data_IF_059943692845
#
_entry.id   IF_059943692845
#
_cell.length_a   1.000
_cell.length_b   1.000
_cell.length_c   1.000
_cell.angle_alpha   90.00
_cell.angle_beta   90.00
_cell.angle_gamma   90.00
#
_symmetry.space_group_name_H-M   'P 1'
#
loop_
_entity.id
_entity.type
_entity.pdbx_description
1 polymer ?
#
# COMPACT_ATOMS: atom_id res chain seq x y z
N UNK A 1 -19.22 -19.98 -77.91
CA UNK A 1 -18.26 -20.68 -76.79
C UNK A 1 -17.48 -19.73 -75.82
N UNK A 2 -17.69 -20.29 -74.64
CA UNK A 2 -16.77 -19.88 -73.18
C UNK A 2 -15.80 -19.37 -72.92
N UNK A 3 -15.79 -18.16 -72.41
CA UNK A 3 -15.55 -18.59 -70.80
C UNK A 3 -13.73 -17.46 -71.20
N UNK A 4 -13.54 -16.61 -69.81
CA UNK A 4 -13.70 -16.57 -68.39
C UNK A 4 -12.68 -15.19 -67.88
N UNK A 5 -13.10 -14.48 -67.66
CA UNK A 5 -12.42 -13.67 -66.03
C UNK A 5 -11.02 -13.23 -66.17
N UNK A 6 -10.93 -12.32 -65.56
CA UNK A 6 -10.82 -11.23 -64.07
C UNK A 6 -9.52 -11.81 -63.73
N UNK A 7 -8.91 -10.85 -63.07
CA UNK A 7 -8.71 -9.43 -62.83
C UNK A 7 -7.84 -9.46 -61.90
N UNK A 8 -6.51 -8.53 -62.04
CA UNK A 8 -5.38 -7.67 -61.41
C UNK A 8 -5.28 -7.09 -60.53
N UNK A 9 -4.32 -7.49 -59.53
CA UNK A 9 -3.66 -6.72 -58.10
C UNK A 9 -3.84 -5.68 -57.81
N UNK A 10 -4.18 -4.81 -56.77
CA UNK A 10 -2.77 -4.03 -56.44
C UNK A 10 -3.52 -3.36 -54.94
N UNK A 11 -3.68 -3.38 -54.01
CA UNK A 11 -2.65 -2.69 -52.83
C UNK A 11 -3.96 -1.50 -52.66
N UNK A 12 -3.67 -0.60 -51.40
CA UNK A 12 -3.77 0.56 -50.14
C UNK A 12 -5.04 1.28 -49.95
N UNK A 13 -4.95 1.61 -48.75
CA UNK A 13 -5.78 2.91 -48.24
C UNK A 13 -6.93 2.53 -47.31
N UNK A 14 -6.79 2.50 -45.56
CA UNK A 14 -7.84 3.26 -45.15
C UNK A 14 -7.75 4.49 -45.47
N UNK A 15 -9.68 4.60 -45.05
CA UNK A 15 -9.72 6.29 -45.49
C UNK A 15 -11.18 6.60 -44.27
N UNK A 16 -11.51 7.33 -43.55
CA UNK A 16 -12.09 7.92 -43.50
C UNK A 16 -13.65 7.88 -43.45
N UNK A 17 -14.58 7.60 -42.57
CA UNK A 17 -16.00 7.90 -42.26
C UNK A 17 -16.40 9.64 -42.37
N UNK A 18 -16.40 10.30 -42.83
CA UNK A 18 -17.16 11.23 -42.86
C UNK A 18 -18.63 10.78 -42.08
N UNK A 19 -19.07 11.62 -41.65
CA UNK A 19 -20.32 11.37 -41.08
C UNK A 19 -21.08 12.77 -42.49
N UNK A 20 -22.31 11.77 -43.11
CA UNK A 20 -22.77 12.87 -44.08
C UNK A 20 -23.95 13.43 -43.02
N UNK A 21 -24.03 14.79 -43.72
CA UNK A 21 -24.45 15.98 -42.81
C UNK A 21 -25.98 15.80 -43.45
N UNK A 22 -27.70 15.24 -42.83
CA UNK A 22 -28.62 15.32 -43.29
C UNK A 22 -29.12 16.69 -44.34
N UNK A 23 -29.15 16.78 -44.96
CA UNK A 23 -30.24 17.75 -45.41
C UNK A 23 -31.33 17.31 -44.67
N UNK A 24 -31.92 18.61 -43.85
CA UNK A 24 -33.69 18.61 -43.98
C UNK A 24 -34.50 18.57 -45.05
N UNK A 25 -35.53 17.55 -44.77
CA UNK A 25 -36.79 17.66 -45.29
C UNK A 25 -37.40 18.52 -44.90
N UNK A 26 -37.64 19.55 -45.66
CA UNK A 26 -39.02 20.41 -45.17
C UNK A 26 -41.05 20.21 -45.37
N UNK A 27 -41.16 19.44 -45.14
CA UNK A 27 -42.47 18.37 -45.29
C UNK A 27 -43.58 19.35 -43.91
N UNK A 28 -44.54 20.29 -44.56
CA UNK A 28 -45.58 20.55 -43.05
C UNK A 28 -46.39 19.75 -43.16
N UNK A 29 -46.46 18.94 -42.08
CA UNK A 29 -47.61 17.81 -41.51
C UNK A 29 -48.94 18.80 -40.83
N UNK A 30 -49.85 18.49 -41.32
CA UNK A 30 -51.44 18.96 -40.34
C UNK A 30 -51.93 17.79 -40.25
N UNK A 31 -52.87 17.89 -39.01
CA UNK A 31 -53.94 17.28 -38.03
C UNK A 31 -54.93 16.68 -39.17
N UNK A 32 -55.87 15.85 -38.59
CA UNK A 32 -57.06 15.88 -39.18
C UNK A 32 -58.23 16.86 -39.40
N UNK A 33 -57.60 17.79 -39.08
CA UNK A 33 -58.90 18.49 -39.11
C UNK A 33 -57.66 19.85 -39.92
N UNK A 34 -57.02 20.03 -40.45
CA UNK A 34 -56.47 20.85 -41.44
C UNK A 34 -55.06 21.85 -40.62
N UNK A 35 -54.83 21.81 -39.43
CA UNK A 35 -54.22 22.77 -38.76
C UNK A 35 -52.83 22.43 -38.95
N UNK A 36 -51.80 23.30 -39.00
CA UNK A 36 -50.46 23.50 -39.41
C UNK A 36 -49.99 22.99 -37.36
N UNK A 37 -49.18 22.06 -37.40
CA UNK A 37 -48.58 21.57 -36.18
C UNK A 37 -47.54 22.29 -35.89
N UNK A 38 -47.09 23.27 -35.31
CA UNK A 38 -45.68 23.96 -34.84
C UNK A 38 -44.65 22.59 -34.40
N UNK A 39 -43.91 22.33 -34.54
CA UNK A 39 -42.75 21.40 -33.97
C UNK A 39 -41.59 22.11 -33.39
N UNK A 40 -41.93 23.40 -32.63
CA UNK A 40 -40.47 24.11 -32.38
C UNK A 40 -40.97 24.20 -30.86
N UNK A 41 -40.86 22.11 -30.67
CA UNK A 41 -40.61 22.27 -28.88
C UNK A 41 -39.97 20.79 -28.84
N UNK A 42 -39.54 19.69 -29.69
CA UNK A 42 -38.74 18.57 -29.34
C UNK A 42 -37.30 19.12 -28.87
N UNK A 43 -36.70 19.11 -27.94
CA UNK A 43 -35.49 19.24 -26.94
C UNK A 43 -35.22 18.20 -27.52
N UNK A 44 -34.06 18.53 -27.97
CA UNK A 44 -32.94 17.55 -28.55
C UNK A 44 -32.58 16.08 -27.99
N UNK A 45 -33.11 15.44 -28.36
CA UNK A 45 -33.09 13.63 -28.07
C UNK A 45 -31.52 13.93 -28.41
N UNK A 46 -30.57 13.73 -27.32
CA UNK A 46 -29.38 13.33 -27.27
C UNK A 46 -29.45 11.50 -27.92
N UNK A 47 -28.66 11.46 -28.79
CA UNK A 47 -28.39 10.10 -28.90
C UNK A 47 -28.27 9.29 -28.13
N UNK A 48 -29.15 8.36 -27.36
CA UNK A 48 -28.61 7.38 -26.50
C UNK A 48 -27.59 6.35 -27.09
N UNK A 49 -25.98 6.30 -26.11
CA UNK A 49 -24.88 5.50 -26.24
C UNK A 49 -24.51 5.37 -24.96
N UNK A 50 -25.69 4.36 -24.73
CA UNK A 50 -25.03 3.86 -23.68
C UNK A 50 -24.77 3.95 -22.36
N UNK A 51 -25.78 4.23 -20.92
CA UNK A 51 -25.57 4.34 -19.87
C UNK A 51 -25.52 3.05 -19.31
N UNK A 52 -24.59 2.18 -19.84
CA UNK A 52 -24.37 0.53 -19.31
C UNK A 52 -23.13 0.91 -18.29
N UNK A 53 -23.31 0.96 -17.47
CA UNK A 53 -22.48 0.89 -15.75
C UNK A 53 -21.68 -0.56 -16.17
N UNK A 54 -20.57 -0.15 -16.04
CA UNK A 54 -19.48 -1.55 -16.28
C UNK A 54 -19.68 -2.57 -14.62
N UNK A 55 -20.00 -3.49 -14.67
CA UNK A 55 -20.76 -4.63 -13.87
C UNK A 55 -19.23 -5.60 -13.65
N UNK A 56 -19.18 -5.81 -14.60
CA UNK A 56 -17.69 -6.82 -14.55
C UNK A 56 -17.08 -6.64 -15.68
N UNK A 57 -15.98 -7.52 -15.94
CA UNK A 57 -14.57 -7.72 -17.15
C UNK A 57 -14.46 -9.27 -16.56
N UNK A 58 -14.39 -9.66 -18.76
CA UNK A 58 -15.01 -11.00 -18.87
C UNK A 58 -13.33 -11.53 -18.92
N UNK A 59 -11.85 -10.76 -19.00
CA UNK A 59 -11.25 -11.06 -18.42
C UNK A 59 -10.22 -10.55 -17.66
N UNK A 60 -11.41 -10.31 -16.34
CA UNK A 60 -10.94 -10.04 -14.66
C UNK A 60 -11.99 -10.86 -13.90
N UNK A 61 -11.57 -12.41 -13.76
CA UNK A 61 -12.27 -13.04 -12.76
C UNK A 61 -12.48 -12.75 -11.53
N UNK A 62 -13.08 -13.04 -10.73
CA UNK A 62 -13.52 -12.68 -9.17
C UNK A 62 -11.83 -13.26 -8.33
N UNK A 63 -11.63 -14.43 -8.91
CA UNK A 63 -10.11 -15.06 -8.68
C UNK A 63 -8.83 -14.53 -8.93
N UNK A 64 -8.92 -13.40 -9.96
CA UNK A 64 -8.12 -12.50 -10.18
C UNK A 64 -7.51 -11.88 -9.03
N UNK A 65 -5.94 -11.61 -8.75
CA UNK A 65 -5.56 -11.33 -7.58
C UNK A 65 -5.66 -9.98 -7.47
N UNK A 66 -5.99 -9.38 -8.25
CA UNK A 66 -6.26 -7.73 -8.45
C UNK A 66 -7.69 -7.33 -9.14
N UNK A 67 -8.70 -8.64 -8.71
CA UNK A 67 -10.01 -8.38 -9.15
C UNK A 67 -10.60 -7.21 -8.14
N UNK A 68 -10.14 -6.94 -6.96
CA UNK A 68 -11.13 -6.11 -5.19
C UNK A 68 -10.70 -4.30 -6.52
N UNK A 69 -8.93 -4.46 -6.38
CA UNK A 69 -8.47 -2.95 -6.76
C UNK A 69 -9.53 -2.22 -8.21
N UNK A 70 -9.18 -3.24 -9.20
CA UNK A 70 -9.75 -3.13 -10.57
C UNK A 70 -11.39 -2.90 -10.64
N UNK A 71 -12.17 -3.68 -9.55
CA UNK A 71 -13.13 -2.93 -9.69
C UNK A 71 -13.91 -2.00 -8.79
N UNK A 72 -12.91 -2.00 -7.77
CA UNK A 72 -13.31 -0.68 -7.32
C UNK A 72 -12.57 0.60 -7.67
N UNK A 73 -11.92 0.62 -8.25
CA UNK A 73 -11.56 1.78 -8.97
C UNK A 73 -12.92 2.05 -10.36
N UNK A 74 -12.82 1.14 -11.25
CA UNK A 74 -14.49 1.03 -12.16
C UNK A 74 -15.58 1.42 -11.27
N UNK A 75 -16.09 1.09 -10.47
CA UNK A 75 -17.08 1.39 -9.87
C UNK A 75 -17.10 3.08 -9.40
N UNK A 76 -15.79 3.16 -8.98
CA UNK A 76 -15.42 4.69 -8.69
C UNK A 76 -15.74 5.95 -10.11
N UNK A 77 -15.42 5.21 -11.04
CA UNK A 77 -15.12 5.80 -12.41
C UNK A 77 -14.04 6.50 -12.77
N UNK A 78 -12.93 5.81 -12.07
CA UNK A 78 -11.35 6.20 -12.37
C UNK A 78 -10.75 5.33 -13.15
N UNK A 79 -11.59 4.28 -13.82
CA UNK A 79 -10.62 3.50 -14.64
C UNK A 79 -11.43 2.68 -15.39
N UNK A 80 -11.66 2.45 -16.86
CA UNK A 80 -12.61 2.08 -17.57
C UNK A 80 -11.90 0.45 -18.71
N UNK A 81 -13.29 -0.11 -18.99
CA UNK A 81 -12.70 -1.30 -19.74
C UNK A 81 -12.36 -0.84 -21.00
N UNK A 82 -11.43 -1.36 -21.93
CA UNK A 82 -10.62 -1.21 -23.01
C UNK A 82 -11.59 -1.53 -24.19
N UNK A 83 -12.47 -2.16 -23.98
CA UNK A 83 -14.16 -2.13 -24.67
C UNK A 83 -15.30 -1.76 -24.09
N UNK A 84 -16.25 -1.19 -24.60
CA UNK A 84 -17.38 -0.58 -24.05
C UNK A 84 -18.16 -1.45 -23.65
N UNK A 85 -18.97 -1.48 -22.58
CA UNK A 85 -20.04 -2.67 -22.46
C UNK A 85 -20.39 -3.10 -22.82
N UNK A 86 -21.03 -4.59 -23.16
CA UNK A 86 -21.78 -4.74 -23.59
C UNK A 86 -23.31 -4.84 -22.93
N UNK A 87 -24.33 -5.16 -23.60
CA UNK A 87 -25.69 -5.00 -23.16
C UNK A 87 -26.00 -5.81 -21.56
N UNK A 88 -25.42 -6.83 -20.46
CA UNK A 88 -24.84 -7.29 -19.13
C UNK A 88 -24.14 -6.23 -18.73
N UNK A 89 -24.13 -5.39 -19.25
CA UNK A 89 -22.51 -4.21 -18.29
C UNK A 89 -21.28 -4.97 -18.37
N UNK A 90 -21.10 -6.12 -19.32
CA UNK A 90 -19.39 -6.59 -19.15
C UNK A 90 -18.63 -6.02 -20.02
N UNK A 91 -17.75 -5.58 -20.19
CA UNK A 91 -16.21 -5.12 -20.90
C UNK A 91 -15.08 -5.74 -20.51
N UNK A 92 -14.06 -5.79 -21.42
CA UNK A 92 -12.96 -6.19 -21.29
C UNK A 92 -11.72 -5.09 -20.56
N UNK A 93 -11.10 -5.74 -19.63
CA UNK A 93 -10.39 -4.48 -18.90
C UNK A 93 -8.66 -4.30 -19.38
N UNK A 94 -8.21 -5.52 -20.40
CA UNK A 94 -6.97 -6.12 -20.55
C UNK A 94 -5.83 -5.84 -19.38
N UNK A 95 -6.03 -6.55 -18.71
CA UNK A 95 -5.28 -6.34 -17.12
C UNK A 95 -3.76 -6.47 -17.40
N UNK A 96 -3.34 -7.18 -18.03
CA UNK A 96 -2.32 -7.31 -18.82
C UNK A 96 -1.11 -6.72 -19.82
N UNK A 97 -2.11 -5.61 -20.71
CA UNK A 97 -1.63 -4.26 -20.98
C UNK A 97 -0.98 -3.28 -19.81
N UNK A 98 0.12 -2.72 -21.15
CA UNK A 98 0.47 -1.48 -20.09
C UNK A 98 -0.32 -0.16 -20.36
N UNK A 99 0.37 -0.21 -18.98
CA UNK A 99 -0.76 1.27 -18.85
C UNK A 99 0.37 2.64 -18.86
N UNK A 100 0.01 3.53 -20.07
CA UNK A 100 0.69 5.30 -20.21
C UNK A 100 0.66 5.74 -19.04
N UNK A 101 1.81 6.73 -19.31
CA UNK A 101 1.88 8.07 -18.59
C UNK A 101 0.49 8.63 -18.50
N UNK A 102 0.06 9.18 -19.44
CA UNK A 102 -1.61 10.02 -19.80
C UNK A 102 -2.24 9.22 -19.20
N UNK A 103 -2.32 7.66 -19.36
CA UNK A 103 -3.36 7.20 -18.35
C UNK A 103 -3.74 7.31 -17.13
N UNK A 104 -2.30 7.16 -16.36
CA UNK A 104 -1.85 7.32 -14.85
C UNK A 104 -2.37 8.56 -14.87
N UNK A 105 -1.54 9.37 -15.20
CA UNK A 105 -1.96 11.07 -14.83
C UNK A 105 -3.63 11.29 -14.89
N UNK A 106 -4.17 10.62 -15.64
CA UNK A 106 -5.80 11.30 -15.64
C UNK A 106 -6.62 10.33 -14.85
N UNK A 107 -6.25 9.05 -14.50
CA UNK A 107 -6.82 8.69 -13.14
C UNK A 107 -6.77 9.24 -11.83
N UNK A 108 -5.40 10.13 -11.25
CA UNK A 108 -5.22 10.68 -10.47
C UNK A 108 -5.48 12.44 -10.45
N UNK A 109 -5.57 12.88 -11.24
CA UNK A 109 -6.23 13.93 -11.85
C UNK A 109 -8.05 13.83 -11.17
N UNK A 110 -8.79 13.14 -12.18
CA UNK A 110 -10.44 12.38 -12.33
C UNK A 110 -10.51 12.36 -10.52
N UNK A 111 -9.64 12.02 -9.60
CA UNK A 111 -9.74 11.43 -8.61
C UNK A 111 -9.63 13.03 -7.73
N UNK A 112 -8.64 13.48 -7.90
CA UNK A 112 -8.15 14.49 -6.90
C UNK A 112 -8.87 15.67 -7.17
N UNK A 113 -9.23 16.37 -8.52
CA UNK A 113 -9.25 17.34 -9.49
C UNK A 113 -10.44 17.31 -10.00
N UNK A 114 -11.16 16.20 -10.40
CA UNK A 114 -12.59 16.47 -11.39
C UNK A 114 -13.11 17.55 -11.45
N UNK A 115 -13.41 18.62 -10.46
CA UNK A 115 -13.85 20.16 -10.83
C UNK A 115 -13.19 20.82 -11.86
N UNK A 116 -12.08 20.59 -11.49
CA UNK A 116 -11.03 21.51 -12.50
C UNK A 116 -10.85 20.71 -13.87
N UNK A 117 -11.67 19.62 -14.54
CA UNK A 117 -11.38 19.55 -15.82
C UNK A 117 -12.25 19.90 -16.38
N UNK A 118 -13.81 19.99 -16.37
CA UNK A 118 -14.88 20.85 -16.79
C UNK A 118 -14.21 22.37 -17.18
N UNK A 119 -13.36 22.91 -16.79
CA UNK A 119 -13.15 24.42 -17.17
C UNK A 119 -11.73 24.29 -18.01
N UNK A 120 -11.28 23.31 -18.64
CA UNK A 120 -10.29 23.08 -19.33
C UNK A 120 -10.96 22.95 -20.54
N UNK A 121 -9.88 23.59 -21.53
CA UNK A 121 -10.12 23.56 -22.99
C UNK A 121 -9.42 22.59 -23.74
N UNK A 122 -10.61 21.77 -24.69
CA UNK A 122 -10.17 20.57 -25.01
C UNK A 122 -8.32 20.54 -25.60
N UNK A 123 -7.62 20.16 -25.66
CA UNK A 123 -5.91 20.31 -26.23
C UNK A 123 -5.86 19.27 -27.83
N UNK A 124 -4.92 19.15 -28.38
CA UNK A 124 -4.63 18.23 -29.24
C UNK A 124 -4.63 16.90 -29.21
N UNK A 125 -4.41 16.03 -27.88
CA UNK A 125 -4.67 14.70 -27.29
C UNK A 125 -5.77 15.14 -26.32
N UNK A 126 -6.27 14.21 -25.90
CA UNK A 126 -7.49 13.27 -25.02
C UNK A 126 -6.89 13.48 -23.97
N UNK A 127 -5.83 13.38 -23.86
CA UNK A 127 -5.37 13.59 -21.71
C UNK A 127 -4.79 15.45 -22.14
N UNK A 128 -4.58 16.28 -23.01
CA UNK A 128 -4.14 17.28 -22.72
C UNK A 128 -5.10 18.31 -21.75
N UNK A 129 -6.13 18.07 -21.19
CA UNK A 129 -7.03 18.98 -20.41
C UNK A 129 -6.09 18.53 -19.08
N UNK A 130 -6.49 16.57 -18.63
CA UNK A 130 -5.36 16.15 -17.52
C UNK A 130 -4.08 16.89 -17.41
N UNK A 131 -3.29 16.60 -18.25
CA UNK A 131 -2.04 17.17 -18.06
C UNK A 131 -1.56 18.47 -17.45
N UNK A 132 -2.25 19.30 -18.11
CA UNK A 132 -2.71 20.84 -17.57
C UNK A 132 -2.88 21.34 -16.52
N UNK A 133 -3.89 20.25 -15.84
CA UNK A 133 -4.12 20.40 -14.45
C UNK A 133 -3.09 19.62 -13.69
N UNK A 134 -2.59 18.47 -13.88
CA UNK A 134 -1.17 17.96 -13.31
C UNK A 134 0.06 18.44 -13.28
N UNK A 135 0.12 19.95 -14.33
CA UNK A 135 1.59 20.88 -14.07
C UNK A 135 0.66 21.98 -13.02
N UNK A 136 -0.51 22.30 -13.74
CA UNK A 136 -0.72 23.18 -12.59
C UNK A 136 -0.97 22.97 -11.26
N UNK A 137 -0.99 21.87 -10.41
CA UNK A 137 -1.13 21.40 -9.19
C UNK A 137 0.17 20.45 -9.02
N UNK A 138 1.46 20.36 -9.76
CA UNK A 138 2.35 19.97 -9.10
C UNK A 138 2.78 18.76 -9.16
N UNK A 139 1.58 18.19 -9.64
CA UNK A 139 1.57 16.39 -9.68
C UNK A 139 2.97 15.91 -10.65
N UNK A 140 3.33 16.75 -12.03
CA UNK A 140 3.79 16.33 -12.69
C UNK A 140 4.99 17.93 -12.96
N UNK A 141 6.18 17.81 -13.40
CA UNK A 141 6.85 18.98 -14.90
C UNK A 141 7.00 18.85 -15.99
N UNK A 142 7.31 20.13 -16.84
CA UNK A 142 7.05 19.47 -17.91
C UNK A 142 8.58 19.40 -18.17
N UNK A 143 9.51 19.49 -17.37
CA UNK A 143 10.69 18.74 -17.45
C UNK A 143 11.03 17.37 -17.06
N UNK A 144 10.00 16.83 -16.96
CA UNK A 144 9.82 15.63 -16.00
C UNK A 144 9.00 14.76 -17.67
N UNK A 145 7.96 15.53 -18.37
CA UNK A 145 7.37 14.60 -19.03
C UNK A 145 6.86 16.01 -19.86
N UNK A 146 7.18 15.85 -21.71
CA UNK A 146 6.77 16.54 -22.65
C UNK A 146 4.98 15.99 -22.61
N UNK A 147 3.93 16.83 -23.28
CA UNK A 147 2.84 16.06 -23.51
C UNK A 147 3.01 15.28 -24.80
N UNK A 148 3.75 15.76 -25.88
CA UNK A 148 4.39 14.28 -26.60
C UNK A 148 4.64 12.92 -25.99
N UNK A 149 5.61 12.76 -24.67
CA UNK A 149 5.94 11.69 -24.59
C UNK A 149 5.28 11.27 -23.16
N UNK A 150 3.61 11.42 -23.18
CA UNK A 150 2.44 10.74 -22.37
C UNK A 150 1.93 9.58 -22.75
N UNK A 151 2.09 9.67 -24.15
CA UNK A 151 1.28 8.23 -24.74
C UNK A 151 2.45 7.18 -24.18
N UNK A 152 3.66 7.48 -23.60
CA UNK A 152 4.42 5.94 -23.46
C UNK A 152 3.92 5.50 -21.90
N UNK A 153 4.27 4.25 -22.30
CA UNK A 153 4.73 3.48 -20.44
C UNK A 153 5.24 4.08 -19.44
N UNK A 154 4.44 4.03 -18.54
CA UNK A 154 4.43 4.78 -17.09
C UNK A 154 6.07 3.32 -16.50
N UNK A 155 7.04 3.96 -16.07
CA UNK A 155 7.99 3.71 -15.09
C UNK A 155 7.58 2.90 -13.67
N UNK A 156 8.27 2.31 -12.78
CA UNK A 156 7.70 2.38 -11.48
C UNK A 156 8.82 3.24 -10.77
N UNK A 157 9.66 3.86 -11.34
CA UNK A 157 10.10 4.80 -10.49
C UNK A 157 9.30 6.37 -11.24
N UNK A 158 8.73 6.49 -11.83
CA UNK A 158 8.60 7.86 -12.66
C UNK A 158 6.65 7.48 -11.79
N UNK A 159 6.04 6.50 -11.61
CA UNK A 159 5.39 5.96 -10.71
C UNK A 159 5.29 6.48 -9.69
N UNK A 160 6.09 6.13 -8.80
CA UNK A 160 6.69 6.40 -7.14
C UNK A 160 6.02 8.09 -7.38
N UNK A 161 7.01 8.73 -8.05
CA UNK A 161 7.27 10.34 -7.78
C UNK A 161 5.79 10.88 -8.16
N UNK A 162 4.82 10.22 -9.07
CA UNK A 162 3.53 10.65 -9.20
C UNK A 162 2.81 10.91 -8.09
N UNK A 163 2.71 9.22 -7.12
CA UNK A 163 1.78 8.78 -6.34
C UNK A 163 2.10 9.66 -5.28
N UNK A 164 3.52 9.99 -5.14
CA UNK A 164 3.52 10.44 -3.18
C UNK A 164 3.53 12.10 -3.67
N UNK A 165 3.38 12.86 -4.46
CA UNK A 165 3.16 13.98 -4.80
C UNK A 165 1.45 14.13 -4.84
N UNK A 166 0.85 12.76 -5.21
CA UNK A 166 -0.90 13.10 -5.08
C UNK A 166 -1.07 12.40 -3.88
N UNK A 167 -0.45 11.60 -3.20
CA UNK A 167 -0.39 11.51 -1.68
C UNK A 167 -0.22 12.94 -0.54
N UNK A 168 0.21 13.44 -1.13
CA UNK A 168 0.75 15.07 -0.58
C UNK A 168 -0.80 16.08 -1.02
N UNK A 169 -1.26 15.38 -2.07
CA UNK A 169 -2.38 16.86 -2.41
C UNK A 169 -3.50 16.45 -1.68
N UNK A 170 -3.42 14.97 -1.05
CA UNK A 170 -4.93 14.19 0.11
C UNK A 170 -4.47 14.77 0.74
N UNK A 171 -3.26 16.08 1.55
CA UNK A 171 -3.19 16.18 3.01
C UNK A 171 -2.38 15.31 3.45
N UNK A 172 -1.94 13.99 3.11
CA UNK A 172 -1.02 13.33 3.36
C UNK A 172 -0.17 13.69 3.56
N UNK A 173 1.06 14.65 4.13
CA UNK A 173 2.84 14.69 3.68
C UNK A 173 3.17 13.77 4.94
N UNK A 174 3.71 12.47 3.90
CA UNK A 174 4.23 11.80 4.33
C UNK A 174 5.86 11.64 3.94
N UNK A 175 6.76 12.20 5.30
CA UNK A 175 8.05 12.28 4.91
C UNK A 175 9.00 11.63 5.44
N UNK A 176 8.52 10.19 5.62
CA UNK A 176 9.40 9.57 6.34
C UNK A 176 9.41 8.09 5.00
N UNK A 177 10.78 7.66 5.04
CA UNK A 177 11.25 7.31 4.09
C UNK A 177 11.83 5.57 4.44
N UNK A 178 11.32 4.57 3.37
CA UNK A 178 11.75 3.60 3.96
C UNK A 178 13.71 3.17 3.62
N UNK A 179 13.97 2.63 4.64
CA UNK A 179 15.20 2.21 4.13
C UNK A 179 15.84 1.45 2.90
N UNK A 180 16.87 1.97 2.30
CA UNK A 180 17.09 1.77 1.35
C UNK A 180 17.64 0.13 1.30
N UNK A 181 18.03 -0.42 1.89
CA UNK A 181 18.20 -1.87 1.96
C UNK A 181 16.99 -2.45 1.72
N UNK A 182 15.80 -2.30 1.87
CA UNK A 182 14.39 -2.70 1.47
C UNK A 182 14.47 -3.28 0.48
N UNK A 183 15.01 -2.22 -0.78
CA UNK A 183 14.53 -1.69 -2.02
C UNK A 183 15.68 -2.72 -2.54
N UNK A 184 15.75 -3.72 -3.00
CA UNK A 184 16.77 -4.47 -3.47
C UNK A 184 17.81 -3.79 -4.43
N UNK A 185 17.09 -3.48 -5.34
CA UNK A 185 17.73 -2.47 -6.49
C UNK A 185 17.64 -1.69 -6.37
N UNK A 186 17.75 -0.75 -5.43
CA UNK A 186 17.63 0.74 -4.79
C UNK A 186 19.28 1.48 -5.77
N UNK A 187 20.22 0.96 -5.80
CA UNK A 187 21.50 1.19 -6.79
C UNK A 187 21.02 1.36 -8.21
N UNK A 188 20.12 0.70 -8.65
CA UNK A 188 19.74 1.13 -10.03
C UNK A 188 18.73 2.41 -10.20
N UNK A 189 17.90 2.69 -9.14
CA UNK A 189 17.03 3.97 -8.96
C UNK A 189 17.87 5.05 -9.60
N UNK A 190 16.95 5.68 -10.82
CA UNK A 190 17.55 6.86 -10.99
C UNK A 190 17.50 7.99 -9.93
N UNK A 191 18.53 8.49 -9.87
CA UNK A 191 18.90 9.47 -8.09
C UNK A 191 17.53 10.46 -8.03
N UNK A 192 16.69 11.37 -9.30
CA UNK A 192 15.83 11.89 -9.28
C UNK A 192 14.90 11.31 -8.50
N UNK A 193 14.63 10.21 -8.40
CA UNK A 193 13.18 9.51 -7.93
C UNK A 193 13.66 8.58 -7.00
N UNK A 194 14.96 8.43 -6.10
CA UNK A 194 15.46 7.78 -4.71
C UNK A 194 14.33 7.95 -4.02
N UNK A 195 14.17 9.33 -3.29
CA UNK A 195 13.40 9.91 -1.93
C UNK A 195 12.14 9.71 -2.69
N UNK A 196 11.03 9.48 -3.61
CA UNK A 196 10.17 9.18 -4.67
C UNK A 196 9.83 7.65 -4.43
N UNK A 197 10.53 6.90 -4.44
CA UNK A 197 10.32 5.15 -4.45
C UNK A 197 10.44 5.34 -2.59
N UNK A 198 10.93 5.55 -1.99
CA UNK A 198 11.44 5.13 -1.15
C UNK A 198 9.81 5.39 0.32
N UNK A 199 9.54 6.94 -0.30
CA UNK A 199 8.24 6.96 0.36
C UNK A 199 7.29 6.65 0.02
N UNK A 200 7.20 5.93 -1.47
CA UNK A 200 5.91 5.26 -1.76
C UNK A 200 6.14 3.73 -1.10
N UNK A 201 7.09 3.25 -0.87
CA UNK A 201 7.36 2.08 -0.20
C UNK A 201 6.83 2.26 1.29
N UNK A 202 7.69 3.30 1.77
CA UNK A 202 6.85 3.73 3.33
C UNK A 202 5.43 3.88 3.43
N UNK A 203 5.18 4.71 2.65
CA UNK A 203 3.46 4.74 3.07
C UNK A 203 2.31 3.34 1.85
N UNK A 204 3.19 2.06 1.88
CA UNK A 204 2.65 1.04 1.66
C UNK A 204 2.00 1.17 0.19
N UNK A 205 1.91 2.75 -0.63
CA UNK A 205 1.82 2.56 -2.27
C UNK A 205 2.11 1.57 -2.95
N UNK A 206 3.40 1.16 -3.06
CA UNK A 206 3.98 0.36 -3.86
C UNK A 206 4.86 -0.60 -3.47
N UNK A 207 5.14 -1.70 -3.24
CA UNK A 207 6.26 -3.05 -2.89
C UNK A 207 6.55 -3.76 -3.73
N UNK A 208 7.97 -4.25 -3.65
CA UNK A 208 8.44 -5.05 -4.33
C UNK A 208 7.64 -6.03 -5.44
N UNK A 209 8.31 -6.58 -6.57
CA UNK A 209 8.12 -7.09 -7.15
C UNK A 209 7.92 -8.83 -6.83
N UNK A 210 8.75 -9.29 -5.97
CA UNK A 210 9.29 -10.23 -5.14
C UNK A 210 9.13 -10.47 -3.94
N UNK A 211 9.63 -11.45 -3.40
CA UNK A 211 9.35 -11.46 -1.70
C UNK A 211 11.34 -10.98 -1.34
N UNK A 212 12.05 -11.02 -2.35
CA UNK A 212 13.09 -10.30 -2.17
C UNK A 212 12.84 -8.86 -1.76
N UNK A 213 12.35 -8.04 -2.34
CA UNK A 213 12.15 -6.41 -2.44
C UNK A 213 12.67 -5.94 -3.65
N UNK A 214 12.77 -6.61 -5.14
CA UNK A 214 13.03 -6.25 -6.13
C UNK A 214 12.15 -5.35 -6.42
N UNK A 215 12.72 -3.93 -6.67
CA UNK A 215 11.50 -2.69 -7.27
C UNK A 215 11.87 -2.50 -8.50
N UNK A 216 12.92 -3.05 -9.25
CA UNK A 216 12.35 -2.76 -11.00
C UNK A 216 12.04 -1.46 -11.20
N UNK A 217 12.90 -0.28 -11.06
CA UNK A 217 12.89 0.94 -11.44
C UNK A 217 11.99 1.30 -12.73
N UNK A 218 12.88 1.01 -13.55
CA UNK A 218 12.27 0.86 -15.41
C UNK A 218 11.52 -0.08 -15.42
N UNK A 219 10.80 -0.79 -14.74
CA UNK A 219 9.71 -1.53 -15.23
C UNK A 219 8.62 -1.17 -15.23
N UNK A 220 8.18 -1.39 -16.78
CA UNK A 220 6.73 -1.41 -16.79
C UNK A 220 5.47 -1.82 -16.36
N UNK A 221 4.53 -1.20 -16.05
CA UNK A 221 3.19 -1.62 -15.22
C UNK A 221 2.04 -2.13 -16.22
N UNK A 222 1.80 -2.87 -15.93
CA UNK A 222 0.61 -3.59 -16.50
C UNK A 222 -0.94 -3.15 -15.89
N UNK A 223 -1.67 -2.91 -16.49
CA UNK A 223 -3.28 -2.02 -15.87
C UNK A 223 -3.66 -2.62 -14.74
N UNK A 224 -3.51 -3.45 -14.65
CA UNK A 224 -3.74 -4.94 -13.17
C UNK A 224 -3.06 -4.02 -12.19
N UNK A 225 -1.58 -3.91 -12.35
CA UNK A 225 -0.36 -3.32 -10.94
C UNK A 225 -1.01 -1.77 -10.97
N UNK A 226 -1.08 -1.16 -12.14
CA UNK A 226 -1.52 0.21 -11.94
C UNK A 226 -2.30 0.37 -11.15
N UNK A 227 -4.06 -0.08 -11.21
CA UNK A 227 -4.63 0.05 -11.05
C UNK A 227 -5.26 -0.67 -8.96
N UNK A 228 -4.47 -1.64 -8.98
CA UNK A 228 -3.64 -2.05 -7.47
C UNK A 228 -3.54 -0.68 -7.19
N UNK A 229 -2.05 -0.29 -7.58
CA UNK A 229 -1.57 1.09 -7.10
C UNK A 229 -2.03 2.05 -6.72
N UNK A 230 -3.27 2.53 -7.35
CA UNK A 230 -3.59 3.49 -7.49
C UNK A 230 -5.24 3.83 -6.33
N UNK A 231 -5.44 2.03 -6.49
CA UNK A 231 -6.28 1.70 -5.35
C UNK A 231 -6.37 1.99 -3.73
N UNK A 232 -4.72 1.69 -3.73
CA UNK A 232 -3.97 2.05 -2.44
C UNK A 232 -3.67 3.50 -1.67
N UNK A 233 -3.72 4.41 -3.37
CA UNK A 233 -3.48 5.82 -3.13
C UNK A 233 -5.11 6.08 -2.40
N UNK A 234 -5.83 5.51 -2.95
CA UNK A 234 -7.52 6.34 -2.76
C UNK A 234 -7.86 5.28 -1.38
N UNK A 235 -7.87 4.27 -1.34
CA UNK A 235 -8.01 3.84 -0.04
C UNK A 235 -6.86 3.09 1.02
N UNK A 236 -6.48 4.34 1.92
CA UNK A 236 -5.21 3.87 2.79
C UNK A 236 -5.16 3.02 3.45
N UNK A 237 -6.59 2.16 3.75
CA UNK A 237 -6.70 1.04 4.46
C UNK A 237 -6.21 -0.71 3.94
N UNK A 238 -5.95 -0.16 2.20
CA UNK A 238 -5.71 -1.17 1.11
C UNK A 238 -3.97 -0.97 0.99
N UNK A 239 -3.49 -0.44 1.87
CA UNK A 239 -2.09 0.09 1.59
C UNK A 239 -0.93 -1.44 1.92
N UNK A 240 0.25 -1.97 1.41
CA UNK A 240 1.13 -2.70 2.07
C UNK A 240 1.12 -2.37 3.25
N UNK A 241 0.64 -3.68 4.05
CA UNK A 241 1.58 -3.04 6.05
C UNK A 241 2.86 -3.36 5.77
N UNK A 242 3.83 -2.30 6.23
CA UNK A 242 5.20 -2.60 7.03
C UNK A 242 5.80 -3.70 7.65
N UNK A 243 6.65 -4.65 6.70
CA UNK A 243 6.96 -5.86 7.48
C UNK A 243 7.47 -5.68 8.94
N UNK A 244 7.21 -7.03 10.22
CA UNK A 244 8.04 -6.26 11.08
C UNK A 244 9.14 -5.85 10.83
N UNK A 245 10.51 -6.11 10.14
CA UNK A 245 11.80 -5.60 9.67
C UNK A 245 11.76 -4.06 9.71
N UNK A 246 10.52 -3.87 8.98
CA UNK A 246 10.31 -1.71 8.71
C UNK A 246 10.18 -1.49 9.77
N UNK A 247 9.28 -1.95 10.59
CA UNK A 247 8.80 -1.47 11.63
C UNK A 247 10.11 -0.82 12.53
N UNK A 248 10.87 -2.06 12.76
CA UNK A 248 12.08 -1.91 13.58
C UNK A 248 13.21 -1.56 13.22
N UNK A 249 13.11 -1.12 11.89
CA UNK A 249 14.11 -0.18 11.30
C UNK A 249 13.65 1.21 10.93
N UNK A 250 12.33 1.57 11.02
CA UNK A 250 12.02 2.92 11.24
C UNK A 250 12.25 3.22 12.91
N UNK A 251 11.81 2.87 13.63
CA UNK A 251 12.04 2.52 15.20
C UNK A 251 13.31 2.64 15.53
N UNK A 252 14.57 1.72 14.83
CA UNK A 252 16.00 2.18 14.91
C UNK A 252 16.62 3.30 14.47
N UNK A 253 15.93 4.41 13.29
CA UNK A 253 16.18 5.35 12.65
C UNK A 253 15.52 7.12 13.67
N UNK A 254 14.68 6.82 14.53
CA UNK A 254 14.03 7.73 14.89
C UNK A 254 13.96 7.75 16.94
N UNK A 255 14.83 6.37 17.14
CA UNK A 255 14.73 6.30 18.79
C UNK A 255 15.68 7.39 19.16
N UNK A 256 15.63 7.57 20.62
CA UNK A 256 16.18 8.40 21.40
C UNK A 256 17.06 7.39 21.95
N UNK A 257 18.18 7.77 22.44
CA UNK A 257 19.63 7.50 23.19
C UNK A 257 19.52 7.64 24.82
N UNK A 258 19.21 6.48 25.59
CA UNK A 258 19.46 6.96 27.41
C UNK A 258 20.37 5.77 27.92
N UNK A 259 20.77 5.64 29.17
CA UNK A 259 21.49 4.43 29.53
C UNK A 259 20.28 4.05 30.99
N UNK A 260 21.08 2.94 31.45
CA UNK A 260 20.48 2.24 32.51
C UNK A 260 20.13 2.85 33.65
N UNK A 261 19.46 3.68 34.47
CA UNK A 261 19.44 4.43 35.69
C UNK A 261 19.26 5.44 35.53
N UNK A 262 19.42 6.16 34.23
CA UNK A 262 19.74 7.48 34.20
C UNK A 262 18.52 8.32 33.96
N UNK A 263 17.96 9.35 34.30
CA UNK A 263 16.42 9.82 33.48
C UNK A 263 15.99 9.54 32.04
N UNK A 264 14.82 9.20 31.99
CA UNK A 264 14.51 9.46 30.41
C UNK A 264 12.92 9.29 30.31
N UNK A 265 12.77 9.55 29.36
CA UNK A 265 11.14 9.71 29.04
C UNK A 265 10.50 8.35 28.82
N UNK A 266 9.45 8.23 28.73
CA UNK A 266 8.48 6.79 28.29
C UNK A 266 9.28 6.51 27.04
N UNK A 267 9.87 4.63 27.41
CA UNK A 267 10.72 4.29 26.13
C UNK A 267 9.87 3.92 25.23
N UNK A 268 10.40 3.60 23.79
CA UNK A 268 9.89 3.15 22.70
C UNK A 268 10.16 2.25 22.23
N UNK A 269 9.91 1.56 21.33
CA UNK A 269 10.73 0.91 20.37
C UNK A 269 11.92 1.48 19.01
N UNK A 270 12.77 1.15 19.16
CA UNK A 270 13.54 1.94 18.39
C UNK A 270 14.67 2.45 19.05
N UNK A 271 13.78 3.34 20.59
CA UNK A 271 15.55 3.96 21.32
C UNK A 271 16.71 2.94 21.90
N UNK A 272 17.82 3.53 21.79
CA UNK A 272 18.85 2.85 22.01
C UNK A 272 19.21 2.66 23.81
N UNK A 273 18.83 1.60 24.30
CA UNK A 273 19.85 1.54 25.59
C UNK A 273 21.18 1.19 26.15
N UNK A 274 21.94 1.93 26.81
CA UNK A 274 23.37 1.39 26.84
C UNK A 274 23.36 0.96 28.09
N UNK A 275 23.27 -0.14 28.64
CA UNK A 275 24.06 -0.69 29.63
C UNK A 275 24.95 -0.23 30.72
N UNK A 276 25.30 -0.84 31.75
CA UNK A 276 25.76 -0.12 32.45
C UNK A 276 27.35 -0.84 32.05
N UNK A 277 27.69 -2.09 31.14
CA UNK A 277 28.47 -2.52 30.74
C UNK A 277 29.43 -1.59 29.46
N UNK A 278 28.51 -0.57 28.86
CA UNK A 278 28.67 0.06 27.50
C UNK A 278 28.14 -0.47 26.61
N UNK A 279 27.32 -1.61 26.48
CA UNK A 279 26.90 -2.38 25.34
C UNK A 279 25.64 -1.55 25.10
N UNK A 280 25.22 -1.29 23.55
CA UNK A 280 24.34 -0.70 23.09
C UNK A 280 23.20 -1.65 22.44
N UNK A 281 21.72 -1.33 22.53
CA UNK A 281 20.67 -2.52 22.70
C UNK A 281 19.12 -1.54 22.21
N UNK A 282 19.21 -1.67 20.94
CA UNK A 282 18.19 -1.05 20.31
C UNK A 282 16.86 -1.79 20.69
N UNK A 283 15.92 -0.76 21.62
CA UNK A 283 14.72 -1.98 22.06
C UNK A 283 13.95 -2.62 20.72
N UNK A 284 12.94 -2.97 20.78
CA UNK A 284 12.39 -3.99 19.55
C UNK A 284 11.37 -3.96 20.53
N UNK A 285 9.68 -3.86 20.02
CA UNK A 285 8.49 -4.79 20.28
C UNK A 285 8.92 -6.09 20.40
N UNK A 286 8.82 -6.61 21.50
CA UNK A 286 8.59 -8.43 21.20
C UNK A 286 7.48 -9.00 21.18
N UNK A 287 7.77 -9.85 21.97
CA UNK A 287 6.56 -11.56 21.83
C UNK A 287 4.98 -10.72 22.70
N UNK A 288 4.01 -10.61 22.08
CA UNK A 288 2.70 -9.91 22.56
C UNK A 288 2.69 -8.59 23.18
N UNK A 289 3.50 -7.44 22.48
CA UNK A 289 3.43 -6.16 22.53
C UNK A 289 4.61 -5.99 23.45
N UNK A 290 5.73 -6.92 24.49
CA UNK A 290 5.64 -6.19 25.56
C UNK A 290 6.92 -5.48 24.87
N UNK A 291 7.51 -4.50 25.47
CA UNK A 291 8.54 -4.17 24.81
C UNK A 291 10.03 -4.39 25.27
N UNK A 292 11.38 -4.83 25.02
CA UNK A 292 11.97 -4.96 25.49
C UNK A 292 12.57 -6.72 25.35
N UNK A 293 11.86 -7.05 25.30
CA UNK A 293 11.53 -8.70 26.11
C UNK A 293 12.37 -9.29 25.21
N UNK A 294 13.40 -9.91 26.27
CA UNK A 294 14.64 -11.33 25.79
C UNK A 294 15.80 -10.45 25.45
N UNK A 295 15.76 -9.23 25.45
CA UNK A 295 16.77 -8.61 25.14
C UNK A 295 17.86 -7.78 26.10
N UNK A 296 17.65 -8.34 27.54
CA UNK A 296 18.17 -8.31 28.70
C UNK A 296 18.65 -6.71 29.46
N UNK A 297 17.57 -5.87 28.64
CA UNK A 297 17.80 -4.42 29.32
C UNK A 297 16.64 -3.40 30.21
N UNK A 298 16.92 -3.09 31.11
CA UNK A 298 16.35 -2.28 31.92
C UNK A 298 15.95 -0.94 31.37
N UNK A 299 14.51 -1.38 30.64
CA UNK A 299 14.28 0.19 29.80
C UNK A 299 13.24 0.79 30.88
N UNK A 300 13.27 0.72 31.98
CA UNK A 300 12.40 1.21 33.01
C UNK A 300 12.83 2.31 34.09
N UNK A 301 13.89 1.72 34.64
CA UNK A 301 14.72 1.85 35.89
C UNK A 301 15.27 4.00 35.02
N UNK A 302 14.74 4.57 36.07
CA UNK A 302 15.07 5.78 34.88
C UNK A 302 13.83 6.35 34.47
N UNK A 303 12.74 5.79 34.38
CA UNK A 303 11.74 6.52 33.58
C UNK A 303 10.94 7.69 34.50
N UNK A 304 10.96 8.90 34.06
CA UNK A 304 10.07 10.12 35.16
C UNK A 304 8.36 10.32 34.39
N UNK A 305 7.86 10.31 35.29
CA UNK A 305 6.32 10.29 34.77
C UNK A 305 6.11 11.86 35.14
N UNK A 306 5.01 11.73 35.17
CA UNK A 306 4.40 13.15 34.71
C UNK A 306 4.10 14.33 35.79
N UNK A 307 3.90 13.14 37.15
CA UNK A 307 3.48 13.57 38.62
C UNK A 307 5.56 13.91 39.04
N UNK A 308 6.56 13.64 37.90
CA UNK A 308 7.90 13.94 38.70
C UNK A 308 8.45 12.41 38.83
N UNK A 309 7.84 11.48 39.68
CA UNK A 309 8.03 10.31 40.16
C UNK A 309 9.16 9.59 39.15
N UNK A 310 10.17 8.54 39.92
CA UNK A 310 10.94 7.85 38.91
C UNK A 310 11.01 6.50 39.07
N UNK A 311 10.74 5.60 38.37
CA UNK A 311 10.33 4.43 37.99
C UNK A 311 11.77 3.56 38.91
N UNK A 312 11.42 2.50 39.47
CA UNK A 312 12.72 1.81 39.88
C UNK A 312 12.13 -0.27 40.36
N UNK A 313 13.21 -0.90 40.49
CA UNK A 313 12.59 -1.62 40.77
C UNK A 313 11.84 -1.56 42.14
N UNK A 314 10.53 -2.21 42.43
CA UNK A 314 9.64 -2.41 43.18
C UNK A 314 8.52 -1.18 43.36
N UNK A 315 8.85 -0.69 42.37
CA UNK A 315 7.29 0.44 42.58
C UNK A 315 6.38 0.31 41.88
N UNK A 316 5.16 0.72 42.04
CA UNK A 316 4.35 0.72 41.04
C UNK A 316 4.58 1.23 40.05
N UNK A 317 3.78 0.60 39.01
CA UNK A 317 3.87 1.28 37.39
C UNK A 317 2.23 1.71 36.83
N UNK A 318 2.16 2.63 35.85
CA UNK A 318 0.54 2.63 35.38
C UNK A 318 -0.24 1.54 35.35
N UNK A 319 0.19 0.41 35.06
CA UNK A 319 -0.91 -0.75 35.21
C UNK A 319 -1.43 -1.31 36.46
N UNK A 320 -0.51 -0.52 37.26
CA UNK A 320 -1.21 -1.17 38.76
C UNK A 320 -0.33 -2.26 39.38
N UNK A 321 0.74 -2.58 38.66
CA UNK A 321 2.16 -3.90 39.16
C UNK A 321 2.98 -3.47 39.11
N UNK A 322 3.58 -3.75 40.41
CA UNK A 322 5.33 -3.50 40.55
C UNK A 322 6.51 -4.23 39.19
N UNK A 323 7.36 -3.02 39.04
CA UNK A 323 8.65 -3.29 38.26
C UNK A 323 9.14 -4.31 39.40
N UNK A 324 10.00 -5.59 37.92
CA UNK A 324 10.84 -6.88 38.91
C UNK A 324 11.95 -6.99 37.86
N UNK A 325 12.73 -7.07 38.20
CA UNK A 325 13.62 -7.01 37.45
C UNK A 325 14.53 -8.32 37.61
N UNK A 326 14.82 -9.35 36.14
CA UNK A 326 15.58 -10.76 36.75
C UNK A 326 16.91 -10.55 37.07
N UNK A 327 17.23 -10.70 37.79
CA UNK A 327 18.57 -10.87 38.21
C UNK A 327 19.68 -11.42 37.18
N UNK A 328 18.98 -12.40 36.32
CA UNK A 328 19.83 -13.01 35.05
C UNK A 328 21.09 -12.40 34.36
N UNK A 329 19.62 -11.78 33.80
CA UNK A 329 19.97 -10.94 32.36
C UNK A 329 19.65 -8.86 32.81
N UNK A 330 19.22 -8.82 34.27
CA UNK A 330 19.21 -7.64 34.40
C UNK A 330 17.72 -7.06 33.35
N UNK A 331 17.23 -7.44 32.88
CA UNK A 331 15.89 -7.22 32.38
C UNK A 331 14.64 -6.92 33.00
N UNK A 332 13.93 -6.01 32.88
CA UNK A 332 13.15 -5.40 34.19
C UNK A 332 11.79 -5.27 32.85
N UNK A 333 10.20 -5.94 33.46
CA UNK A 333 9.18 -5.65 33.19
C UNK A 333 8.30 -5.20 34.32
N UNK A 334 7.03 -5.14 34.00
CA UNK A 334 5.84 -5.07 35.29
C UNK A 334 5.09 -6.50 35.64
N UNK A 335 5.02 -6.60 36.46
CA UNK A 335 4.36 -8.19 37.04
C UNK A 335 3.37 -8.79 36.15
N UNK A 336 2.89 -7.87 35.35
CA UNK A 336 1.77 -8.33 34.66
C UNK A 336 2.58 -8.68 33.48
N UNK A 337 3.19 -8.29 32.76
CA UNK A 337 4.30 -8.36 31.84
C UNK A 337 4.47 -9.34 31.85
N UNK A 338 5.41 -9.59 33.26
CA UNK A 338 5.69 -11.45 33.43
C UNK A 338 4.99 -12.56 33.24
N UNK A 339 3.70 -12.35 34.28
CA UNK A 339 2.31 -12.67 33.81
C UNK A 339 2.10 -13.62 32.23
N UNK A 340 1.88 -12.61 31.50
CA UNK A 340 1.48 -12.48 30.39
C UNK A 340 2.97 -13.03 29.51
N UNK A 341 4.39 -12.92 29.87
CA UNK A 341 5.01 -13.91 29.10
C UNK A 341 4.96 -15.07 29.49
N UNK A 342 4.62 -15.31 30.99
CA UNK A 342 4.83 -16.55 30.84
C UNK A 342 3.51 -17.57 30.97
N UNK A 343 2.45 -16.92 31.22
CA UNK A 343 1.15 -17.63 30.40
C UNK A 343 1.38 -18.05 28.93
N UNK A 344 1.73 -17.38 28.20
CA UNK A 344 1.77 -16.89 26.65
C UNK A 344 3.05 -17.77 26.03
N UNK A 345 4.10 -17.91 26.60
CA UNK A 345 5.21 -18.50 26.00
C UNK A 345 5.32 -19.94 26.62
N UNK A 346 4.93 -20.46 27.42
CA UNK A 346 4.45 -21.70 27.74
C UNK A 346 5.08 -22.81 26.51
N UNK A 347 5.93 -23.25 26.40
CA UNK A 347 6.01 -24.44 25.14
C UNK A 347 5.37 -25.79 25.61
N UNK A 348 3.78 -25.89 24.43
CA UNK A 348 3.54 -26.93 24.43
C UNK A 348 3.87 -28.53 23.52
N UNK A 349 4.99 -28.28 23.07
CA UNK A 349 5.63 -28.88 22.45
C UNK A 349 6.15 -30.27 22.98
N UNK A 350 6.71 -31.61 22.19
CA UNK A 350 6.34 -32.37 22.45
C UNK A 350 8.27 -32.50 23.65
N UNK A 351 8.66 -33.80 24.28
CA UNK A 351 9.78 -33.68 25.09
C UNK A 351 10.87 -33.51 24.11
N UNK A 352 11.95 -32.29 24.60
CA UNK A 352 12.91 -31.73 23.94
C UNK A 352 13.57 -33.08 23.94
N UNK A 353 15.17 -32.65 22.87
CA UNK A 353 16.10 -33.60 22.10
C UNK A 353 17.00 -33.47 23.80
N UNK A 354 17.27 -32.52 25.02
CA UNK A 354 18.42 -32.35 25.25
C UNK A 354 18.03 -31.67 26.56
N UNK A 355 18.54 -32.23 27.63
CA UNK A 355 18.29 -31.75 29.47
C UNK A 355 19.15 -30.27 29.18
N UNK A 356 18.16 -29.27 29.75
CA UNK A 356 18.79 -27.72 30.09
C UNK A 356 18.55 -26.69 28.85
N UNK A 357 17.78 -27.44 27.44
CA UNK A 357 17.20 -26.76 26.61
C UNK A 357 16.44 -25.41 26.94
N UNK A 358 16.38 -24.63 26.53
CA UNK A 358 15.84 -23.25 26.69
C UNK A 358 15.08 -23.08 25.13
N UNK A 359 13.46 -22.62 25.63
CA UNK A 359 12.69 -22.75 24.27
C UNK A 359 11.93 -20.71 24.87
N UNK A 360 11.33 -20.45 24.14
CA UNK A 360 10.39 -19.11 24.16
C UNK A 360 10.97 -18.08 25.33
N UNK A 361 12.61 -18.24 25.16
CA UNK A 361 13.34 -17.32 26.10
C UNK A 361 13.29 -17.98 27.51
N UNK A 362 12.59 -18.06 28.08
CA UNK A 362 11.98 -18.12 30.07
C UNK A 362 11.99 -19.68 30.07
N UNK A 363 12.23 -20.58 29.52
CA UNK A 363 11.36 -22.01 29.40
C UNK A 363 12.65 -22.64 29.74
N UNK A 364 13.41 -23.70 30.36
CA UNK A 364 13.85 -24.67 30.72
C UNK A 364 13.64 -25.68 30.13
N UNK A 365 14.22 -27.10 30.05
CA UNK A 365 13.97 -27.96 30.27
C UNK A 365 14.39 -28.61 31.05
N UNK A 366 13.80 -29.67 32.27
CA UNK A 366 14.64 -30.42 33.42
C UNK A 366 13.76 -31.77 32.86
N UNK A 367 15.04 -32.71 32.80
CA UNK A 367 14.66 -34.40 32.37
C UNK A 367 14.19 -34.36 33.77
N UNK A 368 14.59 -34.03 35.22
CA UNK A 368 14.39 -34.60 36.40
C UNK A 368 13.37 -33.92 36.99
N UNK A 369 12.18 -33.04 36.45
CA UNK A 369 11.95 -32.00 36.88
C UNK A 369 9.65 -32.22 36.94
N UNK A 370 9.42 -33.12 36.98
CA UNK A 370 7.86 -33.73 36.82
C UNK A 370 8.31 -35.10 37.50
N UNK A 371 6.66 -35.11 37.75
CA UNK A 371 5.89 -36.93 37.96
C UNK A 371 4.93 -37.01 36.79
N UNK A 372 5.04 -38.38 36.95
CA UNK A 372 4.01 -39.08 35.93
C UNK A 372 2.75 -39.14 37.37
N UNK A 373 1.83 -39.89 36.45
CA UNK A 373 0.70 -40.05 37.72
C UNK A 373 0.70 -41.35 38.32
N UNK A 374 1.73 -41.62 38.01
CA UNK A 374 2.33 -42.71 38.94
C UNK A 374 3.26 -42.39 39.96
N UNK A 375 4.12 -41.22 39.93
CA UNK A 375 5.23 -40.77 40.65
C UNK A 375 5.97 -40.88 40.43
N UNK A 376 6.87 -41.94 39.03
CA UNK A 376 7.88 -41.55 38.42
C UNK A 376 8.23 -40.08 38.09
N UNK A 377 9.68 -39.64 38.64
CA UNK A 377 10.31 -38.96 37.60
C UNK A 377 10.26 -39.06 36.10
N UNK A 378 9.45 -37.54 35.70
CA UNK A 378 9.26 -37.33 34.01
C UNK A 378 9.62 -36.04 33.54
N UNK A 379 10.50 -35.55 32.52
CA UNK A 379 10.93 -34.51 32.55
C UNK A 379 9.81 -33.41 31.98
N UNK A 380 10.11 -32.39 32.37
CA UNK A 380 9.13 -30.80 32.27
C UNK A 380 9.84 -29.80 31.93
N UNK A 381 8.95 -29.16 31.04
CA UNK A 381 9.18 -27.85 31.01
C UNK A 381 9.17 -26.61 32.17
N UNK A 382 10.23 -25.85 32.84
CA UNK A 382 10.36 -25.52 33.72
C UNK A 382 10.85 -23.68 33.61
N UNK A 383 9.64 -22.72 34.41
CA UNK A 383 10.14 -21.11 34.51
C UNK A 383 11.45 -20.53 34.93
N UNK A 384 11.97 -20.62 34.00
CA UNK A 384 13.83 -19.71 34.31
C UNK A 384 13.78 -18.47 35.07
N UNK A 385 12.17 -17.21 34.64
CA UNK A 385 12.40 -16.29 34.77
C UNK A 385 12.23 -15.53 36.12
N UNK A 386 11.37 -14.43 36.73
CA UNK A 386 11.45 -13.75 38.05
C UNK A 386 9.99 -14.72 38.18
N UNK A 387 9.80 -15.09 39.78
CA UNK A 387 9.17 -15.58 40.54
C UNK A 387 7.89 -14.15 41.56
N UNK A 388 7.04 -14.14 41.43
CA UNK A 388 6.00 -12.63 42.08
C UNK A 388 5.29 -13.34 42.88
#
# INVERSE_FOLDING_TARGET
>A
MKRVVSVVLVLVMVLSMTTTSFAGFSGTLRDENGNIVDQTSAKPQQNATSDLVIKSFSDVPRSHWAYDAIMSMARKGLVNGRTAPNEYGVAEFRPKNHMTRAEFITVIVRYLYSDEINTQEKGSYWYSPYYKVALDKELVKQSEFSESKLGYDITRQEMSMILVRAMGATGEDNTNMAALERIRDHATIDPYYVDYVRVAYQAGLIGGLDKYGTFAPRGILKREEASTVLHRLIEPSERLKPSEEDLNAEAEANGTVFKEGEAHDIPKAGDTVIKADGTKVVIKEGIFGVLGIGQGVDIWTGLVYLNGEIAKEGTLSLDHSIFIKWHKTGEMHTQNEWTMIYNETYPYEAIPETDGEIRNIFWQWDADGGYDDYGRVTGAWVWIGPFF
#
